data_IF_375747483068
#
_entry.id   IF_375747483068
#
_cell.length_a   1.000
_cell.length_b   1.000
_cell.length_c   1.000
_cell.angle_alpha   90.00
_cell.angle_beta   90.00
_cell.angle_gamma   90.00
#
_symmetry.space_group_name_H-M   'P 1'
#
loop_
_entity.id
_entity.type
_entity.pdbx_description
1 polymer ?
#
# COMPACT_ATOMS: atom_id res chain seq x y z
N UNK A 1 -33.72 -18.15 -33.87
CA UNK A 1 -32.78 -17.95 -32.85
C UNK A 1 -31.73 -18.39 -32.68
N UNK A 2 -31.07 -19.87 -33.12
CA UNK A 2 -30.08 -20.71 -33.03
C UNK A 2 -29.49 -19.79 -34.27
N UNK A 3 -29.53 -19.25 -35.13
CA UNK A 3 -28.75 -18.59 -36.09
C UNK A 3 -27.99 -16.89 -35.37
N UNK A 4 -28.65 -16.42 -34.76
CA UNK A 4 -28.48 -15.25 -33.98
C UNK A 4 -27.92 -15.95 -32.88
N UNK A 5 -27.91 -16.44 -32.31
CA UNK A 5 -27.22 -17.00 -30.64
C UNK A 5 -25.71 -17.13 -31.45
N UNK A 6 -25.44 -17.59 -32.54
CA UNK A 6 -24.49 -18.20 -32.77
C UNK A 6 -23.50 -17.07 -33.68
N UNK A 7 -24.14 -15.69 -34.29
CA UNK A 7 -23.91 -14.34 -34.74
C UNK A 7 -23.07 -13.63 -33.36
N UNK A 8 -24.39 -14.09 -32.04
CA UNK A 8 -24.42 -13.13 -30.78
C UNK A 8 -22.95 -13.71 -29.96
N UNK A 9 -22.82 -15.27 -30.40
CA UNK A 9 -21.61 -15.70 -29.13
C UNK A 9 -20.23 -15.49 -30.05
N UNK A 10 -19.54 -14.79 -31.55
CA UNK A 10 -18.90 -14.16 -32.51
C UNK A 10 -18.77 -12.99 -31.23
N UNK A 11 -19.71 -12.04 -31.82
CA UNK A 11 -19.83 -10.44 -31.33
C UNK A 11 -18.96 -10.74 -29.74
N UNK A 12 -20.05 -12.02 -28.90
CA UNK A 12 -18.83 -11.78 -27.52
C UNK A 12 -17.67 -12.24 -27.24
N UNK A 13 -17.10 -13.45 -28.05
CA UNK A 13 -15.80 -13.48 -28.30
C UNK A 13 -14.64 -12.39 -28.87
N UNK A 14 -15.27 -11.77 -30.17
CA UNK A 14 -14.83 -10.07 -30.58
C UNK A 14 -14.45 -9.28 -28.93
N UNK A 15 -15.56 -9.02 -28.50
CA UNK A 15 -15.90 -8.07 -27.64
C UNK A 15 -14.61 -8.69 -26.31
N UNK A 16 -14.86 -9.80 -25.88
CA UNK A 16 -13.65 -9.79 -25.23
C UNK A 16 -12.12 -10.18 -25.54
N UNK A 17 -11.90 -10.73 -26.71
CA UNK A 17 -10.83 -10.41 -27.16
C UNK A 17 -10.01 -9.23 -27.36
N UNK A 18 -10.77 -8.23 -27.82
CA UNK A 18 -10.36 -6.73 -28.24
C UNK A 18 -10.31 -5.77 -27.19
N UNK A 19 -10.99 -6.54 -25.85
CA UNK A 19 -11.29 -6.03 -24.67
C UNK A 19 -9.91 -5.95 -23.48
N UNK A 20 -9.28 -7.37 -24.16
CA UNK A 20 -9.08 -7.54 -23.04
C UNK A 20 -7.56 -7.70 -23.62
N UNK A 21 -7.41 -7.67 -25.00
CA UNK A 21 -5.91 -7.28 -25.46
C UNK A 21 -5.15 -6.00 -25.12
N UNK A 22 -5.87 -5.06 -25.37
CA UNK A 22 -5.13 -3.35 -24.67
C UNK A 22 -4.52 -3.86 -23.29
N UNK A 23 -5.51 -4.53 -22.32
CA UNK A 23 -5.21 -4.67 -21.02
C UNK A 23 -3.63 -5.35 -20.28
N UNK A 24 -3.99 -6.68 -21.53
CA UNK A 24 -2.39 -7.40 -21.41
C UNK A 24 -1.39 -6.76 -21.58
N UNK A 25 -1.53 -6.12 -22.99
CA UNK A 25 -0.61 -5.17 -23.46
C UNK A 25 -0.06 -4.34 -22.78
N UNK A 26 -0.93 -3.74 -21.97
CA UNK A 26 -0.52 -2.69 -21.11
C UNK A 26 0.06 -3.13 -19.53
N UNK A 27 -0.28 -4.37 -19.93
CA UNK A 27 0.19 -4.82 -18.11
C UNK A 27 1.93 -5.82 -18.82
N UNK A 28 2.19 -5.48 -20.10
CA UNK A 28 3.58 -6.01 -20.73
C UNK A 28 4.76 -5.29 -20.60
N UNK A 29 4.39 -3.63 -20.21
CA UNK A 29 5.18 -2.69 -20.11
C UNK A 29 6.03 -2.24 -21.53
N UNK A 30 6.79 -1.20 -21.40
CA UNK A 30 7.31 -0.65 -22.14
C UNK A 30 6.88 -0.37 -23.63
N UNK A 31 7.19 -0.79 -24.87
CA UNK A 31 6.60 -0.31 -26.19
C UNK A 31 5.66 -1.07 -26.40
N UNK A 32 4.92 -2.26 -25.62
CA UNK A 32 3.69 -2.71 -26.17
C UNK A 32 2.72 -2.30 -25.01
N UNK A 33 3.00 -1.69 -23.92
CA UNK A 33 1.85 -0.62 -23.21
C UNK A 33 1.37 0.83 -24.07
N UNK A 34 2.27 1.14 -24.63
CA UNK A 34 2.24 2.23 -25.90
C UNK A 34 1.22 1.73 -27.35
N UNK A 35 1.54 0.69 -27.05
CA UNK A 35 0.37 0.03 -28.29
C UNK A 35 -1.04 -0.62 -27.71
N UNK A 36 -1.04 -1.27 -26.45
CA UNK A 36 -2.24 -1.14 -25.97
C UNK A 36 -3.06 -0.26 -25.73
N UNK A 37 -2.65 1.08 -25.51
CA UNK A 37 -2.95 2.57 -25.69
C UNK A 37 -3.64 3.14 -26.46
N UNK A 38 -3.51 2.34 -27.79
CA UNK A 38 -3.91 3.01 -29.14
C UNK A 38 -4.79 1.52 -29.69
N UNK A 39 -5.17 0.63 -28.81
CA UNK A 39 -5.88 -0.52 -29.59
C UNK A 39 -7.46 0.54 -28.98
N UNK A 40 -8.65 0.39 -29.41
CA UNK A 40 -9.58 0.87 -28.99
C UNK A 40 -9.89 -0.92 -28.34
N UNK A 41 -10.82 -0.24 -26.81
CA UNK A 41 -11.26 -1.15 -26.51
C UNK A 41 -13.00 -1.17 -26.44
N UNK A 42 -13.77 -2.24 -26.19
CA UNK A 42 -14.80 -2.07 -26.15
C UNK A 42 -15.22 -1.92 -24.48
N UNK A 43 -14.76 -2.31 -23.95
CA UNK A 43 -14.84 -2.71 -22.38
C UNK A 43 -14.40 -1.34 -20.95
N UNK A 44 -14.77 -1.65 -20.48
CA UNK A 44 -14.87 -0.15 -19.41
C UNK A 44 -13.15 -0.86 -18.68
N UNK A 45 -12.34 0.79 -18.60
CA UNK A 45 -11.03 0.38 -17.85
C UNK A 45 -10.91 -0.15 -16.37
N UNK A 46 -12.15 0.32 -15.57
CA UNK A 46 -12.46 0.24 -14.25
C UNK A 46 -12.96 -1.36 -13.85
N UNK A 47 -13.05 -2.40 -15.47
CA UNK A 47 -13.48 -3.90 -14.74
C UNK A 47 -12.71 -4.40 -14.34
N UNK A 48 -11.00 -4.48 -15.10
CA UNK A 48 -9.56 -4.50 -14.79
C UNK A 48 -9.18 -4.13 -13.40
N UNK A 49 -10.00 -3.08 -12.67
CA UNK A 49 -9.24 -2.47 -11.28
C UNK A 49 -10.00 -3.85 -10.14
N UNK A 50 -11.18 -3.89 -10.59
CA UNK A 50 -12.33 -4.59 -9.36
C UNK A 50 -11.85 -6.00 -9.25
N UNK A 51 -12.64 -5.72 -7.46
CA UNK A 51 -12.56 -7.59 -6.98
C UNK A 51 -12.77 -8.47 -7.83
N UNK A 52 -11.74 -9.55 -8.01
CA UNK A 52 -12.36 -10.57 -9.18
C UNK A 52 -14.14 -11.34 -9.12
N UNK A 53 -14.31 -11.41 -7.90
CA UNK A 53 -15.59 -11.66 -7.85
C UNK A 53 -16.72 -10.57 -9.02
N UNK A 54 -16.38 -9.03 -8.65
CA UNK A 54 -17.25 -8.54 -9.07
C UNK A 54 -17.26 -8.11 -11.02
N UNK A 55 -15.92 -8.40 -11.51
CA UNK A 55 -15.55 -8.28 -12.60
C UNK A 55 -15.92 -9.85 -12.76
N UNK A 56 -16.03 -10.70 -12.38
CA UNK A 56 -16.70 -11.99 -13.48
C UNK A 56 -18.22 -11.86 -13.70
N UNK A 57 -18.76 -11.05 -12.21
CA UNK A 57 -20.43 -10.99 -12.98
C UNK A 57 -20.72 -9.74 -14.31
N UNK A 58 -19.78 -8.42 -14.19
CA UNK A 58 -19.85 -7.90 -15.03
C UNK A 58 -19.63 -8.51 -16.45
N UNK A 59 -18.49 -9.31 -16.93
CA UNK A 59 -18.50 -10.27 -17.97
C UNK A 59 -19.72 -11.18 -18.36
N UNK A 60 -20.33 -11.40 -17.19
CA UNK A 60 -21.50 -12.63 -17.50
C UNK A 60 -22.45 -12.01 -18.00
N UNK A 61 -22.68 -11.06 -16.97
CA UNK A 61 -23.62 -9.92 -17.80
C UNK A 61 -23.70 -9.27 -18.96
N UNK A 62 -22.53 -8.63 -19.54
CA UNK A 62 -22.05 -8.14 -20.59
C UNK A 62 -22.29 -9.50 -21.78
N UNK A 63 -22.03 -10.24 -21.69
CA UNK A 63 -22.01 -11.51 -22.11
C UNK A 63 -23.22 -12.16 -22.53
N UNK A 64 -24.46 -12.10 -21.54
CA UNK A 64 -25.35 -12.36 -21.81
C UNK A 64 -26.30 -11.30 -22.59
N UNK A 65 -26.49 -10.03 -22.68
CA UNK A 65 -26.51 -9.09 -23.40
C UNK A 65 -26.08 -8.92 -24.66
N UNK A 66 -24.41 -9.40 -25.06
CA UNK A 66 -24.21 -9.60 -26.71
C UNK A 66 -24.92 -10.57 -27.31
N UNK A 67 -24.83 -11.65 -26.59
CA UNK A 67 -25.54 -12.89 -27.19
C UNK A 67 -26.48 -13.16 -27.29
N UNK A 68 -27.56 -12.63 -26.77
CA UNK A 68 -28.70 -12.39 -26.39
C UNK A 68 -29.50 -11.47 -26.87
N UNK A 69 -29.28 -10.43 -26.84
CA UNK A 69 -29.46 -8.95 -27.25
C UNK A 69 -29.18 -9.11 -28.66
N UNK A 70 -27.95 -9.32 -29.67
CA UNK A 70 -27.76 -9.53 -30.71
C UNK A 70 -28.72 -10.61 -31.30
N UNK A 71 -29.20 -12.08 -30.68
CA UNK A 71 -30.14 -12.75 -31.24
C UNK A 71 -31.47 -12.47 -31.37
N UNK A 72 -32.25 -11.62 -30.45
CA UNK A 72 -33.52 -11.38 -30.26
C UNK A 72 -33.63 -9.74 -31.30
N UNK A 73 -32.49 -8.66 -32.03
CA UNK A 73 -32.53 -7.94 -32.90
C UNK A 73 -32.49 -8.24 -34.31
N UNK A 74 -31.79 -9.32 -34.03
CA UNK A 74 -31.48 -10.10 -35.95
C UNK A 74 -32.23 -10.46 -35.99
N UNK A 75 -33.36 -11.38 -34.80
CA UNK A 75 -34.31 -11.78 -35.77
C UNK A 75 -35.74 -11.23 -35.67
N UNK A 76 -35.99 -10.24 -35.08
CA UNK A 76 -36.51 -9.23 -34.94
C UNK A 76 -36.29 -8.80 -36.56
N UNK A 77 -35.59 -7.76 -36.91
CA UNK A 77 -35.37 -7.22 -38.19
C UNK A 77 -35.79 -8.66 -39.05
N UNK A 78 -35.26 -9.31 -39.19
CA UNK A 78 -35.80 -10.63 -40.05
C UNK A 78 -37.04 -10.83 -40.61
N UNK A 79 -37.78 -11.13 -39.28
CA UNK A 79 -38.94 -11.49 -39.33
C UNK A 79 -40.11 -10.28 -39.57
N UNK A 80 -40.00 -9.28 -39.79
CA UNK A 80 -40.56 -8.04 -39.94
C UNK A 80 -40.41 -7.84 -41.35
N UNK A 81 -39.70 -7.93 -42.19
CA UNK A 81 -39.83 -8.08 -43.73
C UNK A 81 -40.07 -9.32 -44.21
N UNK A 82 -41.50 -9.20 -44.60
CA UNK A 82 -42.15 -9.89 -45.59
C UNK A 82 -41.49 -10.68 -47.05
N UNK A 83 -40.89 -11.94 -47.60
CA UNK A 83 -41.11 -12.86 -48.47
C UNK A 83 -39.80 -12.14 -49.57
N UNK A 84 -39.42 -10.84 -49.25
CA UNK A 84 -38.51 -10.65 -50.11
C UNK A 84 -37.07 -10.34 -49.91
N UNK A 85 -36.28 -10.69 -48.82
CA UNK A 85 -35.33 -10.30 -47.77
C UNK A 85 -34.31 -10.68 -48.74
N UNK A 86 -33.36 -10.01 -49.66
CA UNK A 86 -32.24 -10.51 -50.38
C UNK A 86 -31.11 -10.58 -49.33
N UNK A 87 -29.93 -11.50 -49.65
CA UNK A 87 -28.52 -11.47 -48.34
C UNK A 87 -28.44 -10.17 -48.34
N UNK A 88 -27.86 -9.21 -48.92
CA UNK A 88 -27.78 -7.85 -48.42
C UNK A 88 -28.54 -7.61 -47.26
N UNK A 89 -30.59 -7.41 -47.27
CA UNK A 89 -30.55 -6.48 -46.56
C UNK A 89 -30.86 -7.66 -45.55
N UNK A 90 -30.34 -8.80 -45.17
CA UNK A 90 -30.35 -9.91 -43.62
C UNK A 90 -28.63 -9.64 -43.32
N UNK A 91 -27.92 -8.96 -44.06
CA UNK A 91 -26.50 -8.69 -43.86
C UNK A 91 -26.72 -7.42 -42.94
N UNK A 92 -27.38 -6.58 -43.39
CA UNK A 92 -27.69 -5.02 -42.84
C UNK A 92 -28.35 -5.30 -41.91
N UNK A 93 -29.02 -5.77 -41.64
CA UNK A 93 -29.93 -6.25 -40.50
C UNK A 93 -28.76 -6.63 -39.60
N UNK A 94 -28.20 -7.65 -39.35
CA UNK A 94 -27.62 -8.78 -38.57
C UNK A 94 -26.24 -7.05 -38.11
N UNK A 95 -25.90 -6.75 -38.75
CA UNK A 95 -24.93 -5.41 -38.66
C UNK A 95 -25.39 -4.59 -37.79
N UNK A 96 -26.40 -3.56 -37.80
CA UNK A 96 -27.17 -3.25 -37.41
C UNK A 96 -27.67 -3.43 -35.84
N UNK A 97 -28.29 -4.77 -35.88
CA UNK A 97 -28.03 -6.02 -34.38
C UNK A 97 -27.28 -6.18 -33.86
N UNK A 98 -25.60 -5.92 -34.17
CA UNK A 98 -24.60 -5.64 -33.28
C UNK A 98 -24.35 -4.07 -32.85
N UNK A 99 -24.33 -3.24 -33.44
CA UNK A 99 -24.30 -1.99 -33.39
C UNK A 99 -25.40 -1.47 -32.27
N UNK A 100 -26.81 -2.12 -32.65
CA UNK A 100 -27.36 -1.21 -31.11
C UNK A 100 -27.34 -2.13 -30.17
N UNK A 101 -26.62 -3.37 -30.38
CA UNK A 101 -26.55 -4.10 -28.68
C UNK A 101 -25.42 -3.32 -28.01
N UNK A 102 -24.11 -3.67 -28.92
CA UNK A 102 -23.10 -2.78 -28.30
C UNK A 102 -23.49 -1.39 -27.77
N UNK A 103 -24.82 -0.50 -28.85
CA UNK A 103 -24.83 1.17 -27.97
C UNK A 103 -25.96 0.77 -26.80
N UNK A 104 -26.81 -0.50 -26.74
CA UNK A 104 -27.27 -0.56 -25.40
C UNK A 104 -26.12 -0.47 -24.14
N UNK A 105 -25.77 -1.73 -24.27
CA UNK A 105 -24.30 -2.13 -23.62
C UNK A 105 -23.98 -0.60 -22.64
N UNK A 106 -23.24 0.06 -23.79
CA UNK A 106 -22.67 1.34 -23.42
C UNK A 106 -23.50 2.67 -22.89
N UNK A 107 -24.49 2.08 -23.58
CA UNK A 107 -25.86 3.22 -22.98
C UNK A 107 -26.35 3.19 -21.23
N UNK A 108 -26.37 1.62 -20.99
CA UNK A 108 -26.34 1.38 -19.92
C UNK A 108 -25.69 1.66 -18.47
N UNK A 109 -24.27 1.83 -19.24
CA UNK A 109 -23.44 2.05 -18.22
C UNK A 109 -23.03 3.59 -17.73
N UNK A 110 -23.41 4.23 -19.40
CA UNK A 110 -23.44 5.69 -19.47
C UNK A 110 -24.92 6.56 -18.26
N UNK A 111 -25.41 5.66 -18.61
CA UNK A 111 -26.94 6.24 -17.62
C UNK A 111 -26.52 5.54 -16.36
N UNK A 112 -26.21 4.89 -16.11
CA UNK A 112 -25.52 4.69 -14.72
C UNK A 112 -24.40 5.12 -13.91
N UNK A 113 -23.65 5.52 -14.86
CA UNK A 113 -22.45 6.78 -14.34
C UNK A 113 -23.33 8.29 -14.20
N UNK A 114 -23.88 8.44 -15.31
CA UNK A 114 -24.67 9.71 -14.81
C UNK A 114 -25.44 9.86 -13.50
N UNK A 115 -26.07 8.42 -13.28
CA UNK A 115 -26.94 8.38 -12.03
C UNK A 115 -26.50 8.65 -10.80
N UNK A 116 -25.11 7.76 -10.90
CA UNK A 116 -24.08 8.04 -9.65
C UNK A 116 -23.51 9.11 -9.46
N UNK A 117 -23.13 10.06 -10.80
CA UNK A 117 -22.32 11.57 -10.59
C UNK A 117 -23.52 12.62 -10.55
N UNK A 118 -24.56 12.37 -10.56
CA UNK A 118 -25.92 13.37 -10.08
C UNK A 118 -25.91 12.90 -8.56
N UNK A 119 -25.82 11.86 -7.99
CA UNK A 119 -25.82 11.87 -6.26
C UNK A 119 -24.69 11.90 -5.86
N UNK A 120 -23.76 12.07 -6.38
CA UNK A 120 -22.38 12.64 -5.41
C UNK A 120 -22.10 14.09 -5.81
N UNK A 121 -22.07 14.50 -6.94
CA UNK A 121 -22.24 15.85 -7.53
C UNK A 121 -22.93 16.95 -8.14
N UNK A 122 -24.29 16.39 -7.98
CA UNK A 122 -25.42 17.25 -8.39
C UNK A 122 -25.06 17.03 -10.40
N UNK A 123 -25.84 17.70 -10.54
CA UNK A 123 -26.19 18.07 -12.19
C UNK A 123 -24.83 18.27 -13.64
N UNK A 124 -24.41 19.10 -12.77
CA UNK A 124 -22.79 19.85 -13.32
C UNK A 124 -21.67 18.87 -13.32
N UNK A 125 -21.66 17.89 -12.36
CA UNK A 125 -20.61 16.65 -12.29
C UNK A 125 -21.33 15.20 -13.66
N UNK A 126 -22.24 15.35 -13.82
CA UNK A 126 -22.91 14.55 -14.50
C UNK A 126 -22.64 14.87 -16.33
N UNK A 127 -22.75 15.60 -16.50
CA UNK A 127 -21.78 16.29 -17.95
C UNK A 127 -20.84 15.85 -18.26
N UNK A 128 -19.91 15.35 -17.39
CA UNK A 128 -18.42 14.60 -17.98
C UNK A 128 -18.59 13.45 -17.75
N UNK A 129 -20.05 12.52 -17.58
CA UNK A 129 -19.79 10.99 -16.91
C UNK A 129 -19.78 10.62 -18.49
N UNK A 130 -19.78 10.52 -19.31
CA UNK A 130 -20.70 9.96 -21.07
C UNK A 130 -19.16 9.83 -21.57
N UNK A 131 -19.17 8.65 -22.07
CA UNK A 131 -18.33 7.74 -23.40
C UNK A 131 -18.31 6.80 -23.86
N UNK A 132 -19.13 5.85 -22.95
CA UNK A 132 -19.31 4.26 -22.83
C UNK A 132 -20.17 4.00 -24.49
N UNK A 133 -21.06 4.65 -24.52
CA UNK A 133 -22.01 4.32 -25.82
C UNK A 133 -21.03 4.37 -26.87
N UNK A 134 -20.49 5.80 -27.53
CA UNK A 134 -19.55 6.05 -28.25
C UNK A 134 -18.38 5.32 -28.26
N UNK A 135 -17.99 4.72 -27.51
CA UNK A 135 -16.82 3.49 -27.53
C UNK A 135 -17.27 2.18 -27.99
N UNK A 136 -18.25 1.80 -27.63
CA UNK A 136 -18.77 0.72 -27.93
C UNK A 136 -19.37 0.51 -29.47
N UNK A 137 -20.50 1.70 -29.19
CA UNK A 137 -20.76 1.58 -30.51
C UNK A 137 -19.70 1.93 -32.24
N UNK A 138 -19.26 2.48 -31.73
CA UNK A 138 -18.11 2.73 -32.80
C UNK A 138 -17.25 1.50 -33.45
N UNK A 139 -16.81 0.60 -31.68
CA UNK A 139 -16.22 -0.24 -32.05
C UNK A 139 -17.21 -1.13 -32.71
N UNK A 140 -18.37 -1.64 -32.34
CA UNK A 140 -18.87 -2.27 -33.00
C UNK A 140 -19.92 -2.02 -34.56
N UNK A 141 -19.39 -1.07 -34.81
CA UNK A 141 -19.97 -0.19 -36.17
C UNK A 141 -18.19 -0.93 -37.18
N UNK A 142 -17.13 -0.89 -36.53
CA UNK A 142 -16.36 -1.28 -37.11
C UNK A 142 -16.06 -2.93 -37.17
N UNK A 143 -16.15 -3.96 -36.27
CA UNK A 143 -16.47 -4.95 -36.12
C UNK A 143 -17.29 -6.17 -36.55
N UNK A 144 -18.33 -5.42 -36.31
CA UNK A 144 -20.17 -6.21 -36.43
C UNK A 144 -20.25 -6.42 -37.22
N UNK A 145 -19.57 -6.70 -38.88
CA UNK A 145 -19.48 -7.00 -39.75
C UNK A 145 -19.45 -8.95 -39.94
N UNK A 146 -18.44 -9.21 -38.93
CA UNK A 146 -18.36 -10.26 -38.82
C UNK A 146 -18.97 -11.47 -38.08
N UNK A 147 -20.18 -11.25 -37.15
CA UNK A 147 -21.46 -11.91 -36.53
C UNK A 147 -22.05 -11.72 -37.34
N UNK A 148 -22.53 -10.67 -38.26
CA UNK A 148 -23.60 -10.66 -39.51
C UNK A 148 -22.62 -11.49 -40.39
N UNK A 149 -21.60 -11.59 -40.76
CA UNK A 149 -21.27 -12.70 -41.77
C UNK A 149 -21.67 -13.98 -41.80
N UNK A 150 -21.49 -14.76 -40.55
CA UNK A 150 -21.56 -15.84 -39.81
C UNK A 150 -23.19 -15.68 -39.68
N UNK A 151 -23.79 -15.29 -38.75
CA UNK A 151 -25.76 -15.26 -39.42
C UNK A 151 -26.21 -15.29 -40.45
N UNK A 152 -25.75 -14.82 -41.20
CA UNK A 152 -26.24 -14.84 -42.76
C UNK A 152 -25.62 -16.60 -43.24
N UNK A 153 -23.95 -16.58 -43.11
CA UNK A 153 -23.67 -18.39 -43.49
C UNK A 153 -24.61 -19.36 -42.89
N UNK A 154 -24.92 -19.60 -41.50
CA UNK A 154 -25.67 -20.24 -40.82
C UNK A 154 -27.07 -20.25 -41.30
N UNK A 155 -27.17 -19.28 -42.05
CA UNK A 155 -28.64 -18.75 -42.93
C UNK A 155 -28.82 -20.21 -43.90
N UNK A 156 -27.99 -20.09 -44.64
CA UNK A 156 -28.09 -21.02 -46.24
C UNK A 156 -27.60 -22.69 -45.64
N UNK A 157 -27.45 -23.19 -44.53
CA UNK A 157 -27.10 -24.53 -44.42
C UNK A 157 -28.31 -25.62 -44.22
N UNK A 158 -29.73 -25.02 -43.76
CA UNK A 158 -30.52 -26.08 -43.29
C UNK A 158 -32.32 -25.61 -43.50
N UNK A 159 -32.66 -26.59 -44.35
CA UNK A 159 -34.35 -27.11 -44.10
C UNK A 159 -34.40 -27.98 -43.15
N UNK A 160 -35.82 -28.04 -42.95
CA UNK A 160 -35.91 -29.21 -41.77
C UNK A 160 -35.76 -28.50 -40.24
N UNK A 161 -36.47 -27.64 -39.64
CA UNK A 161 -38.16 -28.58 -38.92
C UNK A 161 -39.01 -27.63 -38.30
N UNK A 162 -40.00 -28.07 -38.39
CA UNK A 162 -41.74 -26.46 -38.13
C UNK A 162 -41.54 -26.87 -36.62
N UNK A 163 -40.54 -25.98 -35.99
CA UNK A 163 -40.97 -25.62 -34.43
C UNK A 163 -42.38 -24.70 -34.23
N UNK A 164 -43.07 -25.15 -33.53
CA UNK A 164 -44.25 -24.60 -33.45
C UNK A 164 -44.10 -23.08 -33.55
N UNK A 165 -45.14 -21.98 -33.32
CA UNK A 165 -44.76 -20.90 -33.29
C UNK A 165 -44.99 -20.48 -32.25
N UNK A 166 -46.08 -20.92 -31.13
CA UNK A 166 -45.81 -20.58 -29.81
C UNK A 166 -44.76 -20.64 -29.09
N UNK A 167 -44.60 -21.80 -29.38
CA UNK A 167 -42.91 -22.56 -28.35
C UNK A 167 -41.30 -20.82 -28.71
N UNK A 168 -41.68 -20.91 -29.82
CA UNK A 168 -40.62 -19.69 -30.60
C UNK A 168 -41.02 -18.38 -29.68
N UNK A 169 -42.33 -17.81 -29.48
CA UNK A 169 -42.22 -16.62 -29.16
C UNK A 169 -42.52 -16.54 -27.80
N UNK A 170 -42.55 -17.75 -26.69
CA UNK A 170 -42.54 -17.91 -25.56
C UNK A 170 -41.04 -17.70 -25.21
N UNK A 171 -39.80 -18.26 -25.95
CA UNK A 171 -38.26 -18.51 -25.91
C UNK A 171 -37.59 -16.97 -26.08
N UNK A 172 -38.71 -16.04 -27.04
CA UNK A 172 -38.40 -14.97 -27.23
C UNK A 172 -38.61 -14.05 -26.00
N UNK A 173 -39.63 -13.72 -25.58
CA UNK A 173 -40.06 -13.26 -24.02
C UNK A 173 -38.98 -13.32 -23.04
N UNK A 174 -39.09 -14.59 -22.58
CA UNK A 174 -37.89 -15.32 -21.71
C UNK A 174 -36.51 -14.56 -22.06
N UNK A 175 -35.78 -14.48 -23.29
CA UNK A 175 -34.77 -13.65 -23.57
C UNK A 175 -34.65 -12.62 -23.46
N UNK A 176 -35.81 -11.57 -24.01
CA UNK A 176 -35.61 -10.69 -23.77
C UNK A 176 -35.96 -9.94 -22.60
N UNK A 177 -36.52 -10.99 -21.49
CA UNK A 177 -36.62 -10.26 -20.16
C UNK A 177 -35.13 -10.60 -19.20
N UNK A 178 -34.15 -11.96 -19.49
CA UNK A 178 -33.07 -12.11 -19.44
C UNK A 178 -32.41 -10.93 -19.89
N UNK A 179 -32.03 -10.30 -20.85
CA UNK A 179 -31.23 -9.60 -21.98
C UNK A 179 -31.92 -7.86 -20.97
N UNK A 180 -33.03 -8.05 -20.76
CA UNK A 180 -33.33 -6.66 -20.13
C UNK A 180 -33.20 -6.47 -18.42
N UNK A 181 -32.85 -7.53 -17.94
CA UNK A 181 -32.35 -7.74 -16.59
C UNK A 181 -31.14 -7.73 -16.30
N UNK A 182 -30.02 -7.94 -17.38
CA UNK A 182 -28.95 -8.50 -17.41
C UNK A 182 -28.03 -6.24 -17.56
N UNK A 183 -29.27 -5.88 -18.86
CA UNK A 183 -28.59 -4.13 -18.87
C UNK A 183 -28.82 -3.71 -17.57
N UNK A 184 -29.85 -3.86 -16.62
CA UNK A 184 -29.94 -3.07 -15.53
C UNK A 184 -29.24 -3.39 -14.53
N UNK A 185 -28.48 -4.68 -14.54
CA UNK A 185 -27.71 -4.80 -13.14
C UNK A 185 -26.50 -4.62 -13.82
N UNK A 186 -26.07 -4.27 -15.05
CA UNK A 186 -24.59 -4.01 -15.40
C UNK A 186 -24.53 -2.91 -14.90
N UNK A 187 -24.84 -1.27 -14.95
CA UNK A 187 -24.36 -0.34 -14.10
C UNK A 187 -24.53 -0.45 -13.00
N UNK A 188 -25.30 -1.16 -12.04
CA UNK A 188 -25.34 -1.65 -10.56
C UNK A 188 -23.80 -2.85 -10.04
N UNK A 189 -23.62 -3.04 -10.82
CA UNK A 189 -22.69 -4.31 -10.86
C UNK A 189 -21.16 -3.46 -11.05
N UNK A 190 -20.98 -2.93 -12.08
CA UNK A 190 -20.01 -2.00 -12.65
C UNK A 190 -19.80 -0.78 -11.72
N UNK A 191 -21.11 -0.48 -10.55
CA UNK A 191 -20.64 0.75 -9.30
C UNK A 191 -20.32 -0.01 -8.39
N UNK A 192 -20.70 -1.31 -8.09
CA UNK A 192 -20.67 -1.93 -6.98
C UNK A 192 -18.95 -2.61 -6.82
N UNK A 193 -18.37 -2.74 -8.22
CA UNK A 193 -17.39 -3.51 -8.13
C UNK A 193 -16.82 -1.79 -8.20
N UNK A 194 -16.46 -1.03 -8.54
CA UNK A 194 -15.57 0.09 -8.19
C UNK A 194 -15.65 0.71 -7.21
N UNK A 195 -16.82 0.21 -6.18
CA UNK A 195 -16.84 1.23 -4.74
C UNK A 195 -16.15 -0.24 -3.90
N UNK A 196 -16.47 -1.17 -4.28
CA UNK A 196 -15.47 -2.09 -3.45
C UNK A 196 -13.80 -1.94 -3.81
N UNK A 197 -13.55 -1.73 -4.93
CA UNK A 197 -11.90 -1.62 -4.87
C UNK A 197 -11.42 -0.25 -4.55
N UNK A 198 -12.27 0.78 -4.68
CA UNK A 198 -11.65 1.87 -3.69
C UNK A 198 -11.77 1.56 -1.80
N UNK A 199 -12.74 0.98 -1.63
CA UNK A 199 -12.96 0.49 -0.16
C UNK A 199 -11.29 -0.45 0.06
N UNK A 200 -10.75 -1.18 -0.76
CA UNK A 200 -10.31 -2.19 -0.59
C UNK A 200 -8.83 -1.71 -0.63
N UNK A 201 -8.54 -0.08 -1.51
CA UNK A 201 -7.35 0.63 -1.58
C UNK A 201 -7.18 1.95 -0.43
N UNK A 202 -8.42 1.59 -0.26
CA UNK A 202 -8.25 2.83 1.19
C UNK A 202 -8.15 1.56 2.60
N UNK A 203 -8.32 0.58 2.74
CA UNK A 203 -7.75 -0.50 3.57
C UNK A 203 -6.45 -0.31 3.48
N UNK A 204 -5.92 -0.54 2.27
CA UNK A 204 -4.21 -0.84 2.37
C UNK A 204 -3.52 0.34 2.79
N UNK A 205 -4.52 1.36 2.31
CA UNK A 205 -3.73 2.50 2.66
C UNK A 205 -3.62 2.82 4.14
N UNK A 206 -4.80 2.56 4.94
CA UNK A 206 -4.76 3.15 5.96
C UNK A 206 -3.72 2.32 7.00
N UNK A 207 -3.32 0.86 6.12
CA UNK A 207 -2.77 -0.13 7.02
C UNK A 207 -1.24 0.20 6.75
N UNK A 208 -1.04 0.73 5.34
CA UNK A 208 0.18 1.12 5.19
C UNK A 208 0.59 2.64 6.09
N UNK A 209 -0.56 3.56 6.46
CA UNK A 209 -0.72 4.18 7.62
C UNK A 209 -0.28 4.51 8.69
N UNK A 210 -0.94 2.80 9.52
CA UNK A 210 -0.52 2.27 10.91
C UNK A 210 0.58 1.52 10.83
N UNK A 211 1.67 1.27 9.55
CA UNK A 211 2.41 0.63 9.45
C UNK A 211 3.77 1.83 9.91
N UNK A 212 3.42 2.50 8.50
CA UNK A 212 4.80 4.13 9.07
C UNK A 212 4.71 4.90 10.35
N UNK A 213 3.35 4.73 10.84
CA UNK A 213 3.33 5.10 12.25
C UNK A 213 3.55 4.25 13.32
N UNK A 214 3.79 3.34 12.95
CA UNK A 214 5.01 2.34 14.29
C UNK A 214 6.53 2.52 13.93
N UNK A 215 6.47 3.07 13.28
CA UNK A 215 7.77 2.89 12.07
C UNK A 215 8.39 4.21 12.45
N UNK A 216 7.70 5.37 12.88
CA UNK A 216 7.95 6.50 13.37
C UNK A 216 8.54 6.93 14.50
N UNK A 217 9.75 7.75 15.05
CA UNK A 217 10.07 8.55 15.81
C UNK A 217 9.23 9.05 16.55
N UNK A 218 8.83 9.28 17.72
CA UNK A 218 8.26 10.12 18.62
C UNK A 218 8.74 11.21 18.63
N UNK A 219 9.92 11.74 18.28
CA UNK A 219 10.86 12.63 18.76
C UNK A 219 11.35 13.38 16.66
N UNK A 220 10.60 12.78 15.98
CA UNK A 220 11.04 12.88 14.41
C UNK A 220 12.34 12.71 14.09
N UNK A 221 12.97 11.70 15.08
CA UNK A 221 14.15 11.08 14.04
C UNK A 221 13.83 10.37 12.90
N UNK A 222 14.83 9.66 11.95
CA UNK A 222 14.68 8.98 10.71
C UNK A 222 13.43 7.58 11.65
N UNK A 223 12.37 7.66 10.54
CA UNK A 223 11.58 6.55 11.14
C UNK A 223 12.31 5.14 10.89
N UNK A 224 12.38 3.92 11.82
CA UNK A 224 12.95 2.61 12.52
C UNK A 224 12.92 1.89 10.91
N UNK A 225 14.00 1.22 10.50
CA UNK A 225 14.06 0.32 9.34
C UNK A 225 14.28 -0.96 10.07
N UNK A 226 14.01 -2.00 10.16
CA UNK A 226 14.43 -2.90 10.06
C UNK A 226 15.18 -4.19 9.32
N UNK A 227 15.29 -3.17 8.17
CA UNK A 227 16.11 -4.11 7.55
C UNK A 227 17.41 -3.44 6.84
N UNK A 228 17.63 -2.25 7.73
CA UNK A 228 18.98 -1.16 7.61
C UNK A 228 20.27 -2.05 7.72
N UNK A 229 21.11 -1.19 7.14
CA UNK A 229 22.33 -2.38 7.16
C UNK A 229 23.22 -1.48 8.50
N UNK A 230 23.45 -1.84 9.31
CA UNK A 230 24.63 -1.24 10.64
C UNK A 230 25.06 -2.08 10.73
N UNK A 231 26.64 -1.70 11.79
CA UNK A 231 26.75 -2.44 13.01
C UNK A 231 26.74 -2.59 13.99
N UNK A 232 26.56 -3.37 14.68
CA UNK A 232 25.83 -3.68 16.57
C UNK A 232 26.52 -3.03 17.05
N UNK A 233 26.12 -2.79 18.56
CA UNK A 233 26.72 -1.54 19.26
C UNK A 233 27.53 -2.65 20.35
N UNK A 234 29.47 -2.42 19.94
CA UNK A 234 29.79 -3.51 20.82
C UNK A 234 29.31 -3.42 22.60
N UNK A 235 29.56 -4.74 22.67
CA UNK A 235 28.93 -4.82 24.34
C UNK A 235 29.91 -4.15 25.08
N UNK A 236 31.58 -4.54 24.92
CA UNK A 236 32.34 -3.89 25.78
C UNK A 236 33.71 -2.88 24.84
N UNK A 237 34.00 -2.01 25.45
CA UNK A 237 35.51 -1.32 24.76
C UNK A 237 36.64 -2.39 25.55
N UNK A 238 37.39 -1.95 24.31
CA UNK A 238 38.69 -2.44 24.98
C UNK A 238 39.19 -2.06 26.41
N UNK A 239 39.79 -3.08 27.30
CA UNK A 239 40.00 -2.52 28.25
C UNK A 239 41.22 -1.31 28.20
N UNK A 240 41.22 -0.47 29.42
CA UNK A 240 42.28 0.39 29.56
C UNK A 240 42.94 0.55 31.00
N UNK A 241 44.27 -0.21 31.32
CA UNK A 241 45.12 -0.33 32.18
C UNK A 241 44.37 -1.24 32.94
N UNK A 242 45.02 -1.30 34.00
CA UNK A 242 44.60 -2.37 35.20
C UNK A 242 43.87 -2.03 36.37
N UNK A 243 42.96 -3.31 36.44
CA UNK A 243 41.68 -2.12 37.52
C UNK A 243 42.14 -2.16 38.94
N UNK A 244 41.82 -1.21 39.86
CA UNK A 244 42.21 -0.96 41.29
C UNK A 244 41.79 -1.96 42.13
N UNK A 245 42.68 -2.22 42.69
CA UNK A 245 42.56 -3.21 44.11
C UNK A 245 41.10 -2.91 44.99
N UNK A 246 40.47 -4.10 44.71
CA UNK A 246 39.09 -3.82 45.26
C UNK A 246 37.80 -2.92 44.27
N UNK A 247 38.35 -3.10 42.91
CA UNK A 247 37.70 -2.54 42.19
C UNK A 247 36.06 -2.89 42.39
N UNK A 248 35.23 -1.77 41.81
CA UNK A 248 33.80 -2.71 41.98
C UNK A 248 33.60 -2.81 40.71
N UNK A 249 32.81 -4.52 40.75
CA UNK A 249 32.76 -5.09 39.43
C UNK A 249 30.56 -4.72 39.12
N UNK A 250 30.70 -5.44 38.06
CA UNK A 250 29.31 -5.26 38.13
C UNK A 250 28.11 -6.04 38.71
N UNK A 251 28.63 -7.12 39.07
CA UNK A 251 27.89 -8.26 40.46
C UNK A 251 27.89 -7.46 41.65
N UNK A 252 28.96 -6.64 42.14
CA UNK A 252 28.46 -5.96 43.35
C UNK A 252 28.09 -4.14 43.40
N UNK A 253 27.37 -3.78 41.62
CA UNK A 253 27.22 -2.31 41.68
C UNK A 253 25.60 -2.53 40.95
N UNK A 254 24.87 -1.78 41.25
CA UNK A 254 23.94 -1.17 40.15
C UNK A 254 23.76 0.33 39.50
N UNK A 255 23.80 -0.34 38.12
CA UNK A 255 24.23 1.40 37.52
C UNK A 255 22.98 1.66 37.28
N UNK A 256 22.30 3.13 36.96
CA UNK A 256 20.91 4.07 36.58
C UNK A 256 21.60 5.04 35.77
N UNK A 257 20.53 5.34 34.67
CA UNK A 257 20.54 6.71 34.15
C UNK A 257 19.60 7.58 33.99
N UNK A 258 19.44 7.92 35.50
CA UNK A 258 18.18 8.39 35.61
C UNK A 258 18.26 9.96 35.01
N UNK A 259 16.82 10.93 35.29
CA UNK A 259 16.72 11.21 33.77
C UNK A 259 17.18 12.42 33.53
N UNK A 260 17.24 12.78 32.13
CA UNK A 260 18.22 14.42 31.32
C UNK A 260 17.64 15.41 32.20
N UNK A 261 18.50 16.58 32.32
CA UNK A 261 18.31 17.55 32.29
C UNK A 261 18.89 18.60 31.28
N UNK A 262 18.24 19.69 31.14
CA UNK A 262 18.40 20.50 30.57
C UNK A 262 18.29 22.30 30.18
N UNK A 263 19.51 22.83 29.94
CA UNK A 263 19.76 24.32 30.60
C UNK A 263 20.55 24.96 29.16
N UNK A 264 19.74 26.02 28.34
CA UNK A 264 20.45 27.02 27.75
C UNK A 264 20.99 26.30 26.18
N UNK A 265 20.43 25.08 25.99
CA UNK A 265 20.85 24.41 24.48
C UNK A 265 22.03 23.61 25.05
N UNK A 266 21.98 22.65 25.71
CA UNK A 266 23.41 22.21 26.26
C UNK A 266 22.33 20.85 27.14
N UNK A 267 22.78 19.73 27.42
CA UNK A 267 21.87 18.27 27.99
C UNK A 267 22.49 17.56 28.80
N UNK A 268 22.03 16.95 29.63
CA UNK A 268 22.69 16.11 30.65
C UNK A 268 22.03 15.13 30.87
N UNK A 269 22.75 13.78 30.61
CA UNK A 269 22.28 12.78 31.20
C UNK A 269 23.40 12.22 32.49
N UNK A 270 23.06 11.76 33.58
CA UNK A 270 23.43 11.55 34.53
C UNK A 270 23.65 10.20 35.11
N UNK A 271 24.86 9.53 35.24
CA UNK A 271 24.81 8.02 35.40
C UNK A 271 25.32 8.04 36.95
N UNK A 272 24.41 6.95 37.25
CA UNK A 272 24.24 6.76 38.94
C UNK A 272 24.52 5.45 38.84
N UNK A 273 26.09 4.98 40.12
CA UNK A 273 26.26 3.73 40.25
C UNK A 273 26.00 3.57 41.76
N UNK A 274 25.64 2.45 42.16
CA UNK A 274 24.89 2.25 43.82
C UNK A 274 26.15 1.25 44.04
N UNK A 275 26.73 1.07 45.41
CA UNK A 275 27.42 -0.19 46.05
C UNK A 275 25.99 -1.04 46.74
N UNK A 276 25.51 -2.60 45.97
CA UNK A 276 24.64 -2.85 46.65
C UNK A 276 25.54 -3.96 47.63
N UNK A 277 26.64 -4.24 47.58
CA UNK A 277 27.65 -5.28 48.04
C UNK A 277 27.65 -5.25 49.61
N UNK A 278 28.12 -5.85 50.00
CA UNK A 278 28.27 -5.35 51.80
C UNK A 278 29.70 -5.30 52.07
N UNK A 279 30.55 -5.36 51.23
CA UNK A 279 31.96 -5.00 50.99
C UNK A 279 32.03 -3.33 50.64
N UNK A 280 32.97 -2.56 50.88
CA UNK A 280 33.79 -1.35 50.09
C UNK A 280 34.05 -1.53 49.23
N UNK A 281 33.93 -0.92 47.84
CA UNK A 281 34.36 -1.03 46.42
C UNK A 281 35.06 0.22 45.94
N UNK A 282 35.77 -0.27 44.63
CA UNK A 282 36.72 1.33 44.72
C UNK A 282 36.59 1.86 42.66
N UNK A 283 35.93 2.70 42.75
CA UNK A 283 35.23 3.10 41.00
C UNK A 283 36.63 3.97 40.59
N UNK A 284 36.82 3.61 39.58
CA UNK A 284 38.10 5.12 39.28
C UNK A 284 37.82 5.24 38.32
N UNK A 285 37.85 6.26 37.26
CA UNK A 285 38.29 7.13 35.83
C UNK A 285 36.73 7.30 35.64
N UNK A 286 36.38 7.17 33.70
CA UNK A 286 35.09 7.72 33.46
C UNK A 286 34.68 6.34 33.06
N UNK A 287 32.82 6.75 33.16
CA UNK A 287 32.14 5.50 32.47
C UNK A 287 32.81 5.27 31.10
N UNK A 288 32.21 3.93 30.49
CA UNK A 288 32.50 3.62 29.26
C UNK A 288 31.41 3.76 28.57
N UNK A 289 31.19 4.04 27.56
CA UNK A 289 29.78 4.93 26.85
C UNK A 289 29.47 4.04 25.56
N UNK A 290 28.61 3.75 24.45
CA UNK A 290 28.09 3.61 23.46
C UNK A 290 27.24 4.02 23.28
N UNK A 291 26.14 4.45 22.22
CA UNK A 291 25.24 4.48 21.76
C UNK A 291 24.23 4.01 20.80
N UNK A 292 22.87 3.07 20.92
CA UNK A 292 22.68 2.32 19.83
C UNK A 292 21.51 3.36 19.00
N UNK A 293 21.34 4.16 18.06
CA UNK A 293 20.56 3.94 16.72
C UNK A 293 18.73 3.31 17.43
N UNK A 294 17.83 3.92 16.52
CA UNK A 294 16.25 3.38 16.54
C UNK A 294 16.44 2.45 16.15
N UNK A 295 17.58 1.90 15.21
CA UNK A 295 17.55 0.56 14.75
C UNK A 295 18.32 -0.78 15.19
N UNK A 296 18.93 -0.15 16.54
CA UNK A 296 19.64 -0.96 17.38
C UNK A 296 21.12 -0.78 16.92
N UNK A 297 21.93 -0.35 16.24
CA UNK A 297 22.98 -0.07 15.45
C UNK A 297 23.85 0.76 15.95
N UNK A 298 25.21 0.90 16.52
CA UNK A 298 26.24 1.92 16.67
C UNK A 298 25.77 3.20 16.13
N UNK A 299 25.95 4.06 16.62
CA UNK A 299 25.47 5.58 16.42
C UNK A 299 27.03 6.37 16.24
N UNK A 300 27.19 6.57 15.68
CA UNK A 300 28.99 6.99 14.88
C UNK A 300 28.98 8.46 16.02
N UNK A 301 29.36 8.68 17.43
CA UNK A 301 29.61 9.88 18.35
C UNK A 301 30.58 9.69 19.10
N UNK A 302 31.14 11.26 19.06
CA UNK A 302 32.64 11.16 19.49
C UNK A 302 32.64 11.45 21.07
N UNK A 303 32.96 10.45 21.79
CA UNK A 303 32.91 10.36 23.12
C UNK A 303 34.54 10.84 23.36
N UNK A 304 34.70 12.28 24.44
CA UNK A 304 35.31 12.78 25.06
C UNK A 304 35.59 13.13 26.41
N UNK A 305 36.32 12.67 27.40
CA UNK A 305 36.78 12.20 28.80
C UNK A 305 36.50 14.19 29.29
N UNK A 306 35.94 14.98 30.06
CA UNK A 306 35.85 15.99 30.26
C UNK A 306 34.75 16.56 30.73
N UNK A 307 34.64 17.64 31.20
CA UNK A 307 33.83 18.67 31.74
C UNK A 307 32.74 19.44 30.55
N UNK A 308 31.25 19.20 30.92
CA UNK A 308 30.36 19.89 29.90
C UNK A 308 29.69 20.98 30.67
N UNK A 309 28.94 21.92 29.94
CA UNK A 309 28.04 22.97 30.29
C UNK A 309 27.77 22.41 31.70
N UNK A 310 27.04 21.00 31.27
CA UNK A 310 25.98 20.83 32.65
C UNK A 310 26.73 20.37 33.62
N UNK A 311 27.88 19.72 33.80
CA UNK A 311 28.73 19.21 34.61
C UNK A 311 30.19 19.83 34.48
N UNK A 312 30.79 19.97 35.90
CA UNK A 312 32.30 20.30 36.09
C UNK A 312 33.05 18.60 35.99
N UNK A 313 34.44 17.96 35.35
CA UNK A 313 34.84 17.26 35.59
C UNK A 313 35.47 17.05 36.92
N UNK A 314 35.88 16.55 37.88
CA UNK A 314 36.75 16.47 39.01
C UNK A 314 37.83 16.03 38.58
N UNK A 315 38.48 14.95 37.54
CA UNK A 315 39.00 14.08 36.89
C UNK A 315 39.08 12.99 37.30
N UNK A 316 40.05 12.14 36.62
CA UNK A 316 40.20 10.62 37.22
C UNK A 316 40.59 10.18 38.74
N UNK A 317 39.87 9.65 39.55
CA UNK A 317 40.55 10.02 41.07
C UNK A 317 39.64 8.58 41.39
N UNK A 318 40.70 7.74 42.34
CA UNK A 318 39.93 6.39 43.04
C UNK A 318 38.57 6.71 43.99
N UNK A 319 37.45 6.37 43.90
CA UNK A 319 36.48 7.09 44.75
C UNK A 319 36.01 5.52 45.65
N UNK A 320 36.21 5.14 47.26
CA UNK A 320 35.62 4.46 47.70
C UNK A 320 33.83 4.70 47.75
N UNK A 321 33.46 3.21 47.61
CA UNK A 321 31.99 3.56 47.67
C UNK A 321 31.52 2.75 48.99
N UNK A 322 31.23 2.84 50.17
CA UNK A 322 30.63 2.05 51.40
C UNK A 322 29.16 0.75 50.62
N UNK A 323 28.98 0.08 51.42
CA UNK A 323 28.05 -0.32 51.22
C UNK A 323 26.31 0.85 51.04
N UNK A 324 25.63 0.69 50.08
CA UNK A 324 24.34 1.80 50.07
C UNK A 324 25.22 3.34 49.33
N UNK A 325 26.89 3.20 49.30
CA UNK A 325 26.78 4.69 48.94
C UNK A 325 26.86 4.77 47.28
N UNK A 326 26.48 5.67 46.33
CA UNK A 326 26.51 5.90 45.14
C UNK A 326 27.53 6.53 44.87
N UNK A 327 28.51 6.29 43.57
CA UNK A 327 29.21 7.56 42.71
C UNK A 327 28.23 8.13 41.53
N UNK A 328 28.83 9.24 41.34
CA UNK A 328 27.73 9.66 39.78
C UNK A 328 28.87 10.21 38.79
N UNK A 329 28.27 10.00 37.67
CA UNK A 329 28.90 10.45 36.67
C UNK A 329 28.32 11.38 35.47
N UNK A 330 28.40 12.24 34.65
CA UNK A 330 27.61 12.92 33.56
C UNK A 330 27.96 12.81 32.29
N UNK A 331 27.14 12.14 31.23
CA UNK A 331 27.26 12.75 30.07
C UNK A 331 26.42 14.07 29.39
N UNK A 332 27.39 14.78 29.19
CA UNK A 332 27.41 15.97 28.46
C UNK A 332 27.05 15.94 27.02
N UNK A 333 26.22 17.16 26.52
CA UNK A 333 26.35 17.39 25.11
C UNK A 333 25.29 18.54 24.62
N UNK A 334 25.57 19.13 23.30
CA UNK A 334 24.85 20.38 22.65
C UNK A 334 23.67 19.60 22.14
N UNK A 335 22.14 20.10 21.95
CA UNK A 335 20.98 19.99 21.60
C UNK A 335 20.80 20.08 20.15
N UNK A 336 20.87 18.96 19.20
CA UNK A 336 20.94 18.57 18.25
C UNK A 336 19.36 18.38 17.57
N UNK A 337 19.09 18.74 16.64
CA UNK A 337 18.09 18.38 15.79
C UNK A 337 17.90 17.34 15.24
N UNK A 338 16.94 16.51 15.76
CA UNK A 338 17.18 14.50 15.43
C UNK A 338 16.12 14.67 14.16
N UNK A 339 15.43 15.38 13.71
CA UNK A 339 14.37 15.88 12.39
C UNK A 339 15.27 14.93 10.92
N UNK A 340 14.92 13.82 10.58
CA UNK A 340 14.79 13.01 9.69
C UNK A 340 16.19 12.48 9.65
N UNK A 341 16.88 12.16 11.13
CA UNK A 341 18.65 11.92 11.14
C UNK A 341 17.99 10.77 11.67
N UNK A 342 19.39 9.96 11.92
CA UNK A 342 19.10 8.81 12.96
C UNK A 342 19.76 8.96 14.22
N UNK A 343 19.24 8.94 15.30
CA UNK A 343 19.68 9.59 16.97
C UNK A 343 19.78 8.12 17.96
N UNK A 344 20.60 8.65 19.20
CA UNK A 344 20.82 8.08 20.19
C UNK A 344 18.83 7.22 20.05
N UNK A 345 19.10 6.37 20.92
CA UNK A 345 17.74 5.55 21.67
C UNK A 345 17.62 4.45 22.58
N UNK A 346 19.41 4.04 22.42
CA UNK A 346 19.61 3.73 23.71
C UNK A 346 20.87 3.84 23.88
N UNK A 347 21.39 4.22 25.46
CA UNK A 347 23.02 4.48 26.08
C UNK A 347 23.07 3.09 26.60
N UNK A 348 24.30 2.82 26.18
CA UNK A 348 24.95 1.36 26.59
C UNK A 348 26.62 2.05 27.51
N UNK A 349 26.29 1.55 28.80
CA UNK A 349 26.75 1.90 29.69
C UNK A 349 27.43 0.84 30.86
N UNK A 350 28.94 0.69 30.98
CA UNK A 350 29.86 -0.14 31.99
C UNK A 350 30.66 1.28 32.85
N UNK A 351 30.70 0.52 34.13
CA UNK A 351 31.62 1.38 35.25
C UNK A 351 32.93 1.71 34.77
N UNK A 352 33.43 0.57 34.06
CA UNK A 352 34.98 1.12 33.14
C UNK A 352 34.98 0.70 31.92
N UNK A 353 36.02 0.69 30.90
CA UNK A 353 36.68 0.10 29.87
C UNK A 353 37.57 -1.18 29.91
N UNK A 354 36.35 -2.08 29.15
CA UNK A 354 36.90 -3.61 28.90
C UNK A 354 35.91 -4.71 29.96
N UNK A 355 34.58 -3.86 30.48
CA UNK A 355 33.60 -4.32 31.34
C UNK A 355 32.90 -4.53 30.22
N UNK A 356 31.50 -5.48 30.22
CA UNK A 356 30.43 -5.85 29.63
C UNK A 356 29.73 -4.16 30.29
N UNK A 357 29.01 -4.16 29.29
CA UNK A 357 27.92 -2.61 29.23
C UNK A 357 26.53 -3.21 29.37
N UNK A 358 25.85 -2.40 30.08
CA UNK A 358 24.33 -2.79 30.10
C UNK A 358 23.73 -1.30 29.28
N UNK A 359 22.68 -1.84 28.82
CA UNK A 359 22.09 -1.04 27.61
C UNK A 359 20.95 -0.91 28.65
N UNK A 360 20.64 0.61 27.94
CA UNK A 360 19.35 1.31 28.56
C UNK A 360 18.81 1.61 27.62
N UNK A 361 17.71 1.73 27.30
CA UNK A 361 16.33 2.16 25.76
C UNK A 361 16.30 3.85 26.72
N UNK A 362 16.91 5.07 26.18
CA UNK A 362 16.41 6.33 26.20
C UNK A 362 16.75 7.07 25.05
N UNK A 363 15.94 8.00 25.30
CA UNK A 363 15.69 8.71 23.68
C UNK A 363 16.40 10.41 23.94
N UNK A 364 17.62 10.40 23.24
CA UNK A 364 18.64 11.09 23.70
C UNK A 364 18.95 12.19 22.12
N UNK A 365 18.74 13.52 22.38
CA UNK A 365 19.07 14.67 20.76
C UNK A 365 20.19 13.89 20.37
N UNK A 366 21.14 12.93 20.39
CA UNK A 366 22.86 12.58 19.70
C UNK A 366 22.38 12.15 18.88
N UNK A 367 23.24 12.96 17.61
CA UNK A 367 23.09 12.78 16.36
C UNK A 367 24.33 12.35 15.53
N UNK A 368 24.40 11.13 14.78
CA UNK A 368 25.69 10.89 14.02
C UNK A 368 26.97 12.07 13.99
N UNK A 369 28.35 11.80 14.31
CA UNK A 369 29.18 13.06 14.69
C UNK A 369 28.84 14.01 15.38
N UNK A 370 28.17 13.82 16.68
CA UNK A 370 28.20 14.73 18.18
C UNK A 370 29.04 14.59 18.42
N UNK A 371 29.87 15.67 19.33
CA UNK A 371 30.29 14.93 20.47
C UNK A 371 29.91 15.35 21.70
N UNK A 372 30.06 14.32 22.74
CA UNK A 372 29.50 14.14 24.01
C UNK A 372 30.66 13.77 24.85
N UNK A 373 30.56 14.44 25.88
CA UNK A 373 31.71 14.52 26.97
C UNK A 373 30.80 13.84 28.45
N UNK A 374 32.05 12.86 28.82
CA UNK A 374 32.08 12.17 29.92
C UNK A 374 32.74 12.52 30.85
N UNK A 375 31.80 13.02 32.39
CA UNK A 375 32.90 13.53 33.58
C UNK A 375 33.71 11.98 34.17
N UNK A 376 34.60 12.13 35.00
CA UNK A 376 34.79 11.03 35.76
C UNK A 376 33.82 10.65 37.00
N UNK A 377 33.90 9.54 37.58
CA UNK A 377 33.46 9.79 38.51
C UNK A 377 33.23 10.09 39.69
N UNK A 378 32.39 10.42 40.39
CA UNK A 378 32.33 11.44 42.01
C UNK A 378 31.34 10.71 42.65
N UNK A 379 31.64 10.67 43.74
CA UNK A 379 30.48 10.50 45.02
C UNK A 379 29.64 11.50 44.58
N UNK A 380 28.15 10.60 44.38
CA UNK A 380 26.72 11.24 44.65
C UNK A 380 26.17 12.22 45.68
N UNK A 381 25.63 13.22 45.26
CA UNK A 381 25.64 14.49 46.15
C UNK A 381 24.26 13.54 46.97
N UNK A 382 23.94 14.10 48.17
CA UNK A 382 22.94 13.22 48.82
C UNK A 382 21.92 14.13 48.12
N UNK A 383 20.25 13.30 47.54
CA UNK A 383 19.28 13.77 47.15
C UNK A 383 18.86 14.66 48.10
N UNK A 384 19.01 16.12 47.93
CA UNK A 384 17.93 16.96 48.76
C UNK A 384 18.61 18.38 48.81
N UNK A 385 18.96 19.45 48.34
CA UNK A 385 18.90 20.89 48.55
C UNK A 385 17.84 21.77 47.60
#
# INVERSE_FOLDING_TARGET
MRRGLIGGGVLAVLWFFCGWLPYVLSGAGGSLATLGQLLPSPMRWGMFGSPVGWAIVEHVLTLVVLVGGFALLASWFSTSRESTATGRTAFAAAWLAAVLTAFAIGAALDLGSVASAISWSGIRGAAGSTGFTMSTTWWAALVGWLPALIFLKAGRGREADATPAERLRSRSVVLAAVVAVALVALPVAAEAGSNAAQEQLRQDQAAAEVEAQELADPDGAAPRDPDAPGEPVPAAAPAEGAAPDGACTAEDTFLTAPGTDAATGHRGQWIQLVNVSEEPCVVEGYPDVAYGDQNGHLLDVIVEHGGAFMAQDPGPAPVTLQPGEAASAVIGWDANSVNGQLAARSVWIAVRPGELRSATDISLDIIPGATVHVTAWQIAAPSGS
#
